data_IF_448560629617
#
_entry.id   IF_448560629617
#
_cell.length_a   1.000
_cell.length_b   1.000
_cell.length_c   1.000
_cell.angle_alpha   90.00
_cell.angle_beta   90.00
_cell.angle_gamma   90.00
#
_symmetry.space_group_name_H-M   'P 1'
#
loop_
_entity.id
_entity.type
_entity.pdbx_description
1 polymer ?
#
# COMPACT_ATOMS: atom_id res chain seq x y z
N UNK A 1 -1.62 3.20 -23.53
CA UNK A 1 -1.61 2.58 -22.94
C UNK A 1 -1.29 2.38 -22.09
N UNK A 2 -1.79 1.92 -21.86
CA UNK A 2 -1.74 1.86 -20.89
C UNK A 2 0.27 1.55 -20.21
N UNK A 3 -0.09 2.21 -19.02
CA UNK A 3 1.31 2.11 -18.79
C UNK A 3 2.00 0.87 -18.97
N UNK A 4 3.15 1.47 -19.75
CA UNK A 4 3.82 0.03 -19.58
C UNK A 4 4.64 -0.49 -18.74
N UNK A 5 4.50 0.30 -17.53
CA UNK A 5 5.24 -0.12 -16.04
C UNK A 5 4.29 -1.49 -15.19
N UNK A 6 5.50 -2.04 -15.83
CA UNK A 6 5.12 -3.75 -14.89
C UNK A 6 5.63 -3.83 -13.29
N UNK A 7 4.48 -3.74 -12.09
CA UNK A 7 5.24 -3.89 -11.24
C UNK A 7 5.59 -4.73 -10.46
N UNK A 8 6.46 -5.37 -10.34
CA UNK A 8 6.71 -6.49 -10.44
C UNK A 8 6.11 -7.04 -8.23
N UNK A 9 6.21 -5.77 -7.77
CA UNK A 9 5.58 -5.89 -6.45
C UNK A 9 3.93 -5.61 -6.23
N UNK A 10 3.17 -5.67 -7.39
CA UNK A 10 1.79 -5.02 -6.86
C UNK A 10 1.33 -6.44 -6.72
N UNK A 11 1.74 -7.87 -7.13
CA UNK A 11 1.20 -9.38 -6.80
C UNK A 11 1.18 -9.28 -5.66
N UNK A 12 2.27 -9.05 -4.31
CA UNK A 12 2.81 -9.12 -3.48
C UNK A 12 1.93 -8.59 -2.71
N UNK A 13 2.07 -7.19 -2.86
CA UNK A 13 1.35 -6.40 -2.12
C UNK A 13 -0.43 -6.57 -2.56
N UNK A 14 -1.01 -7.00 -3.14
CA UNK A 14 -2.11 -7.62 -3.48
C UNK A 14 -2.57 -8.74 -2.49
N UNK A 15 -1.51 -9.75 -2.31
CA UNK A 15 -1.71 -10.36 -1.68
C UNK A 15 -1.58 -10.33 -0.37
N UNK A 16 -1.00 -9.52 0.25
CA UNK A 16 -0.87 -8.79 1.95
C UNK A 16 -1.83 -8.16 2.41
N UNK A 17 -2.62 -7.58 1.11
CA UNK A 17 -3.99 -7.14 1.37
C UNK A 17 -5.28 -7.71 1.65
N UNK A 18 -4.86 -8.68 0.80
CA UNK A 18 -5.76 -10.00 0.92
C UNK A 18 -5.74 -10.35 2.25
N UNK A 19 -4.72 -10.71 2.80
CA UNK A 19 -4.62 -11.54 4.02
C UNK A 19 -5.03 -10.75 5.21
N UNK A 20 -4.56 -9.19 4.95
CA UNK A 20 -5.15 -8.31 6.13
C UNK A 20 -6.44 -8.27 5.98
N UNK A 21 -7.68 -8.54 4.31
CA UNK A 21 -9.21 -8.22 4.41
C UNK A 21 -9.41 -9.56 5.38
N UNK A 22 -8.51 -10.44 5.15
CA UNK A 22 -9.34 -12.07 5.74
C UNK A 22 -9.31 -11.61 7.49
N UNK A 23 -8.23 -10.80 7.87
CA UNK A 23 -7.89 -10.94 9.20
C UNK A 23 -8.83 -9.92 9.74
N UNK A 24 -9.32 -8.88 8.73
CA UNK A 24 -10.36 -7.93 9.29
C UNK A 24 -11.97 -8.52 9.33
N UNK A 25 -12.31 -9.46 8.20
CA UNK A 25 -13.31 -10.07 8.89
C UNK A 25 -13.36 -11.02 9.87
N UNK A 26 -12.38 -12.09 10.56
CA UNK A 26 -11.79 -12.09 11.85
C UNK A 26 -12.26 -11.44 12.63
N UNK A 27 -11.70 -10.00 12.86
CA UNK A 27 -11.88 -9.13 13.68
C UNK A 27 -13.57 -8.82 13.88
N UNK A 28 -14.11 -8.36 12.78
CA UNK A 28 -15.21 -8.06 12.82
C UNK A 28 -16.46 -9.57 13.35
N UNK A 29 -16.12 -10.44 13.30
CA UNK A 29 -16.36 -11.64 13.75
C UNK A 29 -16.57 -11.84 15.56
N UNK A 30 -15.34 -11.63 15.53
CA UNK A 30 -14.59 -11.47 17.18
C UNK A 30 -15.48 -10.10 17.65
N UNK A 31 -16.30 -9.31 17.43
CA UNK A 31 -17.49 -8.32 18.14
C UNK A 31 -18.15 -8.84 18.34
N UNK A 32 -19.01 -10.00 16.92
CA UNK A 32 -20.36 -10.26 16.63
C UNK A 32 -20.15 -11.29 17.60
N UNK A 33 -18.98 -11.97 18.22
CA UNK A 33 -18.76 -13.17 19.47
C UNK A 33 -18.29 -12.33 20.48
N UNK A 34 -18.50 -10.98 20.51
CA UNK A 34 -18.93 -10.86 21.86
C UNK A 34 -16.90 -11.29 22.64
N UNK A 35 -16.15 -11.24 21.82
CA UNK A 35 -14.51 -11.33 22.70
C UNK A 35 -14.10 -10.19 23.08
N UNK A 36 -13.55 -10.43 24.15
CA UNK A 36 -12.98 -9.87 25.02
C UNK A 36 -12.39 -8.18 24.38
N UNK A 37 -12.71 -7.07 24.63
CA UNK A 37 -12.26 -5.96 23.61
C UNK A 37 -10.85 -5.70 24.03
N UNK A 38 -9.81 -6.58 24.60
CA UNK A 38 -8.20 -6.12 24.78
C UNK A 38 -7.88 -7.35 23.33
N UNK A 39 -8.36 -8.48 23.21
CA UNK A 39 -7.87 -9.54 21.96
C UNK A 39 -8.70 -8.52 20.78
N UNK A 40 -10.05 -8.17 20.48
CA UNK A 40 -9.92 -7.09 19.86
C UNK A 40 -9.21 -6.67 19.15
N UNK A 41 -8.92 -5.36 19.78
CA UNK A 41 -8.06 -4.46 19.70
C UNK A 41 -6.18 -4.98 19.52
N UNK A 42 -6.01 -5.70 19.89
CA UNK A 42 -4.62 -6.36 19.56
C UNK A 42 -4.93 -7.21 18.31
N UNK A 43 -5.96 -7.47 17.86
CA UNK A 43 -5.65 -8.01 15.82
C UNK A 43 -6.30 -7.00 15.34
N UNK A 44 -7.06 -6.33 15.93
CA UNK A 44 -7.47 -4.82 14.96
C UNK A 44 -6.26 -3.84 14.93
N UNK A 45 -5.34 -3.77 15.84
CA UNK A 45 -3.51 -3.24 15.89
C UNK A 45 -2.87 -4.30 14.61
N UNK A 46 -3.22 -5.68 14.55
CA UNK A 46 -2.50 -6.40 13.65
C UNK A 46 -3.07 -6.12 12.00
N UNK A 47 -3.85 -5.98 12.15
CA UNK A 47 -4.64 -5.69 10.95
C UNK A 47 -3.87 -4.11 10.20
N UNK A 48 -3.94 -3.39 11.09
CA UNK A 48 -3.82 -1.99 10.58
C UNK A 48 -2.21 -1.95 10.43
N UNK A 49 -1.42 -2.61 10.90
CA UNK A 49 0.07 -2.80 10.62
C UNK A 49 0.17 -3.28 9.63
N UNK A 50 -0.21 -4.39 9.15
CA UNK A 50 -0.14 -4.95 7.80
C UNK A 50 -0.55 -4.59 6.40
N UNK A 51 -1.97 -3.89 6.91
CA UNK A 51 -2.49 -2.80 5.72
C UNK A 51 -1.30 -1.52 5.15
N UNK A 52 -0.77 -1.11 7.04
CA UNK A 52 0.21 -0.22 6.61
C UNK A 52 1.83 -0.39 5.93
N UNK A 53 2.23 -1.48 6.00
CA UNK A 53 3.21 -1.51 5.34
C UNK A 53 2.88 -2.27 4.26
N UNK A 54 1.74 -2.83 3.79
CA UNK A 54 1.24 -2.65 2.10
C UNK A 54 1.24 -1.53 1.34
N UNK A 55 1.00 -0.64 2.44
CA UNK A 55 0.89 1.00 1.64
C UNK A 55 2.38 1.33 1.50
N UNK A 56 3.42 1.20 2.39
CA UNK A 56 4.74 1.97 2.24
C UNK A 56 5.37 0.83 1.28
N UNK A 57 4.86 -0.51 0.76
CA UNK A 57 5.25 -1.14 -0.08
C UNK A 57 5.03 -0.87 -1.41
N UNK A 58 4.05 -0.15 -1.47
CA UNK A 58 3.39 0.12 -2.78
C UNK A 58 3.83 1.21 -3.59
N UNK A 59 4.25 2.33 -2.11
CA UNK A 59 4.76 3.73 -2.17
C UNK A 59 5.96 3.74 -2.46
N UNK A 60 7.01 2.67 -1.90
CA UNK A 60 8.05 2.12 -2.29
C UNK A 60 8.41 1.84 -4.08
N UNK A 61 7.71 0.71 -4.52
CA UNK A 61 7.56 0.51 -5.66
C UNK A 61 7.20 1.68 -6.61
N UNK A 62 6.36 2.53 -6.32
CA UNK A 62 5.81 3.97 -7.08
C UNK A 62 7.25 4.72 -7.35
N UNK A 63 7.81 5.07 -6.18
CA UNK A 63 8.56 5.93 -6.01
C UNK A 63 10.37 6.00 -6.89
N UNK A 64 9.90 3.99 -6.81
CA UNK A 64 11.32 3.90 -7.47
C UNK A 64 11.62 4.24 -9.22
N UNK A 65 9.87 3.49 -10.00
CA UNK A 65 9.58 3.90 -10.78
C UNK A 65 9.06 5.30 -11.12
N UNK A 66 8.80 5.74 -10.40
CA UNK A 66 8.82 7.59 -10.35
C UNK A 66 10.47 8.25 -10.53
N UNK A 67 11.06 7.77 -9.89
CA UNK A 67 12.98 8.09 -10.12
C UNK A 67 12.92 7.68 -11.65
N UNK A 68 12.95 6.78 -11.91
CA UNK A 68 13.38 6.07 -12.98
C UNK A 68 13.45 6.60 -13.75
N UNK A 69 11.76 7.05 -14.94
CA UNK A 69 11.29 8.17 -15.29
C UNK A 69 11.63 9.21 -15.37
N UNK A 70 11.70 9.95 -14.01
CA UNK A 70 12.45 11.44 -14.17
C UNK A 70 13.64 11.56 -14.71
N UNK A 71 14.85 10.43 -14.41
CA UNK A 71 15.80 9.66 -15.22
C UNK A 71 15.83 10.10 -16.68
N UNK A 72 15.08 9.38 -16.95
CA UNK A 72 14.58 9.23 -18.51
C UNK A 72 13.77 10.04 -19.18
N UNK A 73 13.36 10.99 -18.26
CA UNK A 73 12.30 11.25 -19.34
C UNK A 73 12.52 12.73 -19.83
N UNK A 74 11.45 12.98 -20.95
CA UNK A 74 11.83 14.40 -21.52
C UNK A 74 11.28 15.51 -20.36
N UNK A 75 12.02 16.71 -20.50
CA UNK A 75 11.80 17.61 -19.29
C UNK A 75 10.36 17.93 -18.81
N UNK A 76 9.22 17.51 -19.98
CA UNK A 76 8.07 17.55 -19.42
C UNK A 76 7.68 16.44 -18.66
N UNK A 77 7.80 15.45 -18.89
CA UNK A 77 7.70 14.45 -18.16
C UNK A 77 8.53 13.91 -16.96
N UNK A 78 9.89 15.18 -16.88
CA UNK A 78 10.23 14.95 -15.42
C UNK A 78 9.44 15.91 -14.79
N UNK A 79 8.94 16.87 -15.02
CA UNK A 79 7.59 17.75 -14.32
C UNK A 79 6.99 17.03 -13.16
N UNK A 80 5.91 15.78 -14.56
CA UNK A 80 4.87 15.15 -13.90
C UNK A 80 5.34 14.27 -12.86
N UNK A 81 6.20 13.43 -13.43
CA UNK A 81 7.00 12.86 -12.32
C UNK A 81 7.60 13.37 -11.02
N UNK A 82 7.71 14.29 -10.59
CA UNK A 82 8.32 14.79 -9.74
C UNK A 82 6.97 15.70 -9.07
N UNK A 83 5.81 15.80 -9.63
CA UNK A 83 4.61 16.67 -8.53
C UNK A 83 3.99 15.16 -8.18
N UNK A 84 4.18 14.02 -8.96
CA UNK A 84 3.73 12.94 -8.37
C UNK A 84 4.14 12.47 -7.25
N UNK A 85 5.53 12.33 -7.60
CA UNK A 85 6.39 12.37 -5.97
C UNK A 85 5.86 12.92 -5.06
N UNK A 86 5.83 13.94 -5.42
CA UNK A 86 5.23 14.74 -4.02
C UNK A 86 3.99 14.65 -3.73
N UNK A 87 3.02 14.21 -4.09
CA UNK A 87 1.46 13.87 -3.89
C UNK A 87 2.14 12.28 -3.07
N UNK A 88 2.20 11.40 -3.47
CA UNK A 88 2.55 10.10 -3.19
C UNK A 88 3.12 10.09 -1.81
N UNK A 89 4.83 11.21 -1.54
CA UNK A 89 4.58 11.16 -0.24
C UNK A 89 3.90 11.42 1.07
N UNK A 90 2.94 12.56 0.61
CA UNK A 90 2.14 12.64 1.52
C UNK A 90 1.50 11.89 2.59
N UNK A 91 1.26 10.19 2.03
CA UNK A 91 0.90 9.20 2.70
C UNK A 91 1.64 8.65 3.10
N UNK A 92 3.29 8.89 3.03
CA UNK A 92 4.38 7.82 4.14
C UNK A 92 3.99 7.97 5.57
#
# INVERSE_FOLDING_TARGET
MRSLHIHTTHPQVRNRLKRADGHLHNVVAMIDEGKPCLKIVQQLHAVEKAISAAKRALIHDHLDHCLEDAVRAQPRGSRAAVAEFKDITKYL
#
